data_IF_080768056719
#
_entry.id   IF_080768056719
#
_cell.length_a   1.000
_cell.length_b   1.000
_cell.length_c   1.000
_cell.angle_alpha   90.00
_cell.angle_beta   90.00
_cell.angle_gamma   90.00
#
_symmetry.space_group_name_H-M   'P 1'
#
loop_
_entity.id
_entity.type
_entity.pdbx_description
1 polymer ?
#
# COMPACT_ATOMS: atom_id res chain seq x y z
N UNK A 1 18.25 8.38 2.32
CA UNK A 1 16.77 9.14 1.71
C UNK A 1 17.33 10.55 1.63
N UNK A 2 16.30 11.31 1.06
CA UNK A 2 16.13 12.77 0.47
C UNK A 2 15.89 13.51 2.01
N UNK A 3 17.07 14.43 2.45
CA UNK A 3 16.68 14.73 3.70
C UNK A 3 15.35 16.42 3.68
N UNK A 4 15.57 16.69 2.56
CA UNK A 4 14.17 17.60 2.24
C UNK A 4 12.75 17.02 1.07
N UNK A 5 11.80 17.82 1.74
CA UNK A 5 10.43 17.43 0.90
C UNK A 5 10.79 17.72 -0.38
N UNK A 6 10.48 16.37 -1.75
CA UNK A 6 10.56 17.06 -2.68
C UNK A 6 9.27 16.76 -3.59
N UNK A 7 8.26 17.26 -4.04
CA UNK A 7 7.02 17.35 -4.29
C UNK A 7 6.91 16.65 -5.73
N UNK A 8 6.35 15.75 -6.08
CA UNK A 8 5.80 15.01 -7.42
C UNK A 8 5.87 15.83 -8.37
N UNK A 9 6.88 15.57 -9.43
CA UNK A 9 6.64 16.23 -10.77
C UNK A 9 5.80 15.93 -11.80
N UNK A 10 5.26 14.69 -11.64
CA UNK A 10 4.10 14.26 -12.18
C UNK A 10 2.85 14.00 -11.34
N UNK A 11 1.65 14.42 -11.52
CA UNK A 11 0.37 13.38 -11.32
C UNK A 11 1.02 11.93 -11.64
N UNK A 12 0.71 11.29 -10.53
CA UNK A 12 0.67 9.85 -10.08
C UNK A 12 -0.59 8.80 -10.99
N UNK A 13 -1.15 8.25 -11.59
CA UNK A 13 -2.56 7.80 -11.56
C UNK A 13 -2.10 5.86 -11.09
N UNK A 14 -2.77 5.88 -10.02
CA UNK A 14 -2.73 4.28 -9.03
C UNK A 14 -4.02 4.43 -8.54
N UNK A 15 -5.18 2.72 -8.47
CA UNK A 15 -5.77 2.54 -8.19
C UNK A 15 -6.23 3.20 -6.60
N UNK A 16 -4.59 3.75 -5.85
CA UNK A 16 -4.26 4.14 -4.45
C UNK A 16 -4.89 5.02 -4.14
N UNK A 17 -5.90 5.92 -4.53
CA UNK A 17 -6.58 7.39 -4.73
C UNK A 17 -6.05 7.95 -3.14
N UNK A 18 -6.30 7.49 -2.17
CA UNK A 18 -5.87 7.93 -0.72
C UNK A 18 -4.06 8.11 -0.65
N UNK A 19 -3.31 7.59 -1.38
CA UNK A 19 -2.02 7.54 -1.19
C UNK A 19 -1.21 8.70 -2.45
N UNK A 20 -2.41 9.39 -3.17
CA UNK A 20 -1.78 10.54 -4.13
C UNK A 20 -1.56 11.90 -3.86
N UNK A 21 -1.06 11.84 -2.81
CA UNK A 21 -0.76 13.38 -2.06
C UNK A 21 0.05 13.62 -3.12
N UNK A 22 0.78 15.07 -3.46
CA UNK A 22 1.61 15.58 -4.28
C UNK A 22 2.89 15.57 -3.31
N UNK A 23 2.73 15.78 -1.94
CA UNK A 23 4.10 16.02 -1.23
C UNK A 23 3.62 15.52 0.26
N UNK A 24 4.64 15.02 0.80
CA UNK A 24 3.91 14.62 2.69
C UNK A 24 3.79 16.13 2.96
N UNK A 25 3.17 15.77 4.51
CA UNK A 25 2.76 17.24 4.88
C UNK A 25 4.08 17.91 6.06
N UNK A 26 4.67 18.90 5.94
CA UNK A 26 5.45 19.09 7.17
C UNK A 26 5.98 18.50 8.58
N UNK A 27 4.67 18.42 9.43
CA UNK A 27 4.95 18.04 10.19
C UNK A 27 4.97 15.83 10.31
N UNK A 28 4.44 15.46 9.57
CA UNK A 28 4.67 14.11 9.44
C UNK A 28 5.66 14.07 8.72
N UNK A 29 6.17 14.46 7.48
CA UNK A 29 7.67 14.21 7.30
C UNK A 29 8.85 14.67 8.11
N UNK A 30 8.61 15.69 9.65
CA UNK A 30 9.37 15.32 10.18
C UNK A 30 9.72 14.23 11.18
N UNK A 31 8.81 13.77 11.07
CA UNK A 31 8.48 12.83 12.22
C UNK A 31 9.03 11.62 11.69
N UNK A 32 8.54 11.75 10.21
CA UNK A 32 8.77 9.70 9.54
C UNK A 32 10.43 9.87 9.20
N UNK A 33 11.06 10.71 8.56
CA UNK A 33 12.46 11.38 8.43
C UNK A 33 13.15 10.82 9.46
N UNK A 34 13.11 10.74 10.80
CA UNK A 34 13.99 10.48 12.09
C UNK A 34 13.53 9.05 12.56
N UNK A 35 12.66 8.48 12.07
CA UNK A 35 11.31 7.13 12.70
C UNK A 35 11.74 5.97 11.22
N UNK A 36 11.68 6.13 10.06
CA UNK A 36 11.82 5.23 9.11
C UNK A 36 12.88 4.79 8.73
N UNK A 37 13.04 3.19 8.77
CA UNK A 37 14.16 2.99 8.22
C UNK A 37 14.43 2.82 6.69
N UNK A 38 13.38 2.65 5.74
CA UNK A 38 13.16 2.83 4.46
C UNK A 38 11.76 2.99 3.93
N UNK A 39 11.41 2.86 2.60
CA UNK A 39 10.22 2.77 1.85
C UNK A 39 10.61 1.62 0.84
N UNK A 40 9.35 1.33 0.72
CA UNK A 40 9.39 -0.27 -0.21
C UNK A 40 7.93 0.29 -1.55
N UNK A 41 8.15 -0.22 -2.97
CA UNK A 41 6.45 0.11 -3.50
C UNK A 41 6.54 -0.89 -4.53
N UNK A 42 5.00 -0.92 -4.50
CA UNK A 42 4.41 -1.81 -5.08
C UNK A 42 3.75 -1.10 -6.07
N UNK A 43 3.45 -2.38 -7.21
CA UNK A 43 2.54 -2.01 -8.73
C UNK A 43 0.99 -2.20 -8.51
N UNK A 44 -0.26 -1.08 -8.95
CA UNK A 44 -1.31 -1.50 -8.75
C UNK A 44 -2.05 -3.09 -8.75
N UNK A 45 -1.31 -3.78 -9.48
CA UNK A 45 -1.12 -5.34 -9.76
C UNK A 45 -1.21 -6.11 -8.46
N UNK A 46 0.20 -5.91 -8.14
CA UNK A 46 0.77 -6.39 -6.97
C UNK A 46 -0.77 -6.30 -5.48
N UNK A 47 -1.25 -4.96 -5.64
CA UNK A 47 -2.20 -4.59 -4.71
C UNK A 47 -3.41 -4.82 -5.16
N UNK A 48 -3.95 -5.07 -6.15
CA UNK A 48 -5.20 -5.83 -6.43
C UNK A 48 -5.05 -7.54 -6.13
N UNK A 49 -4.12 -8.52 -6.49
CA UNK A 49 -3.99 -9.54 -6.15
C UNK A 49 -3.68 -9.04 -4.23
N UNK A 50 -3.06 -8.52 -3.71
CA UNK A 50 -3.42 -8.68 -2.16
C UNK A 50 -4.45 -8.61 -1.97
N UNK A 51 -5.38 -8.01 -2.16
CA UNK A 51 -6.83 -7.23 -1.91
C UNK A 51 -7.64 -8.65 -1.95
N UNK A 52 -7.64 -9.61 -3.31
CA UNK A 52 -7.67 -10.80 -3.41
C UNK A 52 -7.91 -11.48 -2.46
N UNK A 53 -6.44 -11.75 -2.31
CA UNK A 53 -5.92 -12.86 -1.06
C UNK A 53 -6.09 -12.50 -0.17
N UNK A 54 -6.37 -11.53 0.97
CA UNK A 54 -6.78 -11.16 2.15
C UNK A 54 -8.50 -11.71 1.98
N UNK A 55 -9.17 -11.41 1.15
CA UNK A 55 -10.22 -11.78 1.31
C UNK A 55 -10.58 -12.99 1.47
N UNK A 56 -10.00 -13.99 0.19
CA UNK A 56 -10.32 -15.10 0.09
C UNK A 56 -9.61 -15.96 1.49
N UNK A 57 -8.31 -15.60 1.97
CA UNK A 57 -7.66 -16.40 2.96
C UNK A 57 -8.30 -16.22 4.43
N UNK A 58 -8.03 -14.44 4.54
CA UNK A 58 -8.36 -13.50 6.23
C UNK A 58 -10.01 -13.25 6.29
N UNK A 59 -10.80 -13.18 4.79
CA UNK A 59 -12.28 -13.15 4.96
C UNK A 59 -11.95 -11.73 5.34
N UNK A 60 -11.30 -10.77 5.40
CA UNK A 60 -11.41 -9.06 5.25
C UNK A 60 -10.84 -8.52 4.09
N UNK A 61 -12.06 -7.28 4.30
CA UNK A 61 -12.26 -6.85 3.19
C UNK A 61 -11.43 -5.13 3.07
N UNK A 62 -10.47 -5.14 2.17
CA UNK A 62 -9.52 -4.05 2.50
C UNK A 62 -9.20 -3.14 0.86
N UNK A 63 -9.17 -1.45 1.09
CA UNK A 63 -9.82 -0.54 0.28
C UNK A 63 -7.68 -0.66 -0.44
N UNK A 64 -7.58 -0.16 -1.61
CA UNK A 64 -6.26 -0.19 -2.62
C UNK A 64 -5.15 0.07 -1.58
N UNK A 65 -5.51 1.81 -1.13
CA UNK A 65 -4.23 2.31 0.04
C UNK A 65 -3.98 1.34 1.33
N UNK A 66 -5.44 0.64 1.78
CA UNK A 66 -5.08 -0.20 3.12
C UNK A 66 -4.14 -1.41 2.26
N UNK A 67 -4.15 -1.95 1.34
CA UNK A 67 -3.65 -2.94 0.96
C UNK A 67 -1.88 -2.62 0.87
N UNK A 68 -1.74 -1.92 0.43
CA UNK A 68 -0.27 -1.68 -0.07
C UNK A 68 0.80 -2.07 1.10
N UNK A 69 0.62 -2.08 2.29
CA UNK A 69 1.82 -2.90 3.20
C UNK A 69 1.91 -4.32 3.38
N UNK A 70 0.29 -4.68 3.00
CA UNK A 70 0.37 -6.59 2.69
C UNK A 70 1.07 -6.50 1.26
N UNK A 71 0.62 -6.45 0.47
CA UNK A 71 1.22 -6.54 -0.56
C UNK A 71 3.31 -6.50 -0.82
N UNK A 72 3.62 -5.49 -0.35
CA UNK A 72 5.01 -5.48 0.10
C UNK A 72 5.74 -6.69 0.54
N UNK A 73 5.40 -6.99 1.46
CA UNK A 73 5.37 -8.47 2.50
C UNK A 73 4.68 -9.17 1.16
N UNK A 74 3.75 -9.31 1.04
CA UNK A 74 3.08 -11.09 -0.04
C UNK A 74 4.16 -10.81 -1.21
N UNK A 75 4.15 -9.80 -1.70
CA UNK A 75 4.94 -9.88 -2.95
C UNK A 75 7.21 -9.96 -2.52
N UNK A 76 7.26 -10.17 -1.46
CA UNK A 76 8.71 -10.13 -0.96
C UNK A 76 9.83 -9.00 -1.20
N UNK A 77 8.92 -7.95 -0.88
CA UNK A 77 9.81 -6.78 -1.42
C UNK A 77 10.78 -6.46 -0.21
N UNK A 78 11.08 -7.35 0.81
CA UNK A 78 11.77 -7.31 2.10
C UNK A 78 11.79 -8.51 2.43
N UNK A 79 13.08 -9.28 2.82
CA UNK A 79 13.28 -10.00 3.66
C UNK A 79 12.95 -9.75 4.96
N UNK A 80 11.92 -10.60 5.56
CA UNK A 80 11.14 -11.19 6.86
C UNK A 80 11.23 -12.34 7.43
N UNK A 81 12.39 -13.43 6.85
CA UNK A 81 13.07 -14.65 7.22
C UNK A 81 13.02 -14.36 8.58
N UNK A 82 12.52 -15.15 9.97
CA UNK A 82 12.87 -15.32 11.22
C UNK A 82 12.95 -14.01 12.00
N UNK A 83 11.36 -13.23 11.43
CA UNK A 83 10.67 -11.89 11.77
C UNK A 83 9.62 -11.91 12.29
N UNK A 84 8.91 -11.28 13.15
CA UNK A 84 7.78 -10.99 13.74
C UNK A 84 7.33 -9.71 13.52
N UNK A 85 6.67 -9.87 12.11
CA UNK A 85 5.79 -8.57 11.64
C UNK A 85 4.56 -8.14 11.58
N UNK A 86 4.14 -6.62 11.79
CA UNK A 86 3.18 -6.36 12.14
C UNK A 86 3.16 -5.70 10.85
N UNK A 87 2.02 -5.75 10.10
CA UNK A 87 1.41 -5.16 9.31
C UNK A 87 -0.30 -4.06 9.00
N UNK A 88 0.08 -2.87 9.15
CA UNK A 88 -1.01 -2.68 9.33
C UNK A 88 -1.57 -2.26 8.13
N UNK A 89 -3.17 -2.38 8.41
CA UNK A 89 -4.05 -2.29 6.97
C UNK A 89 -5.51 -1.04 7.52
N UNK A 90 -5.28 -0.17 6.77
CA UNK A 90 -5.63 1.02 7.64
C UNK A 90 -7.00 1.48 6.74
N UNK A 91 -7.54 0.78 5.99
CA UNK A 91 -9.21 0.86 5.42
C UNK A 91 -9.77 -0.59 4.48
N UNK A 92 -11.12 -0.16 4.73
CA UNK A 92 -12.10 -1.06 3.91
C UNK A 92 -12.83 -0.59 2.97
N UNK A 93 -13.04 0.88 2.84
CA UNK A 93 -14.19 1.25 2.04
C UNK A 93 -13.51 1.43 1.09
N UNK A 94 -13.50 0.14 0.07
CA UNK A 94 -13.26 -0.23 -1.29
C UNK A 94 -14.83 -0.36 -2.16
N UNK A 95 -14.73 0.34 -3.44
CA UNK A 95 -16.54 -0.01 -4.52
C UNK A 95 -16.12 -1.72 -4.66
N UNK A 96 -17.86 -1.60 -4.59
CA UNK A 96 -18.27 -3.18 -4.83
C UNK A 96 -18.07 -3.76 -6.21
N UNK A 97 -18.55 -2.71 -7.16
CA UNK A 97 -17.82 -3.15 -9.00
C UNK A 97 -16.43 -3.38 -8.99
N UNK A 98 -15.59 -2.64 -8.21
CA UNK A 98 -14.32 -2.35 -8.06
C UNK A 98 -13.96 -3.99 -7.65
N UNK A 99 -13.98 -4.44 -6.29
CA UNK A 99 -13.74 -5.47 -5.98
C UNK A 99 -14.39 -6.67 -6.60
N UNK A 100 -15.39 -6.30 -7.14
CA UNK A 100 -15.87 -7.75 -7.48
C UNK A 100 -15.41 -8.41 -9.37
N UNK A 101 -14.96 -6.99 -9.53
CA UNK A 101 -13.81 -7.32 -11.21
C UNK A 101 -12.80 -7.38 -11.01
N UNK A 102 -11.57 -7.14 -9.93
CA UNK A 102 -11.10 -7.43 -9.85
C UNK A 102 -10.24 -8.88 -9.02
N UNK A 103 -11.70 -9.83 -8.24
CA UNK A 103 -11.93 -10.55 -7.72
C UNK A 103 -12.09 -12.05 -8.91
N UNK A 104 -12.59 -11.60 -10.16
CA UNK A 104 -12.86 -12.17 -11.30
C UNK A 104 -11.16 -12.58 -11.98
N UNK A 105 -10.10 -11.31 -12.22
CA UNK A 105 -9.05 -10.94 -12.59
C UNK A 105 -7.96 -11.86 -12.38
N UNK A 106 -8.00 -11.91 -10.90
CA UNK A 106 -6.94 -12.88 -10.24
C UNK A 106 -7.08 -14.02 -9.95
N UNK A 107 -7.96 -14.69 -10.45
CA UNK A 107 -8.45 -15.85 -10.51
C UNK A 107 -7.97 -16.64 -11.93
#
# INVERSE_FOLDING_TARGET
MNNNITPNKKLSYSICDALLAEQPGDVTFAINKQNLSGGLTVSDDEVKQTIVELAENLKIVVEPGGAVAAAALLNKKIDVKDQTIVVMISGGNIDSEFFYNISKDCK
#
